data_IF_691338144190
#
_entry.id   IF_691338144190
#
_cell.length_a   1.000
_cell.length_b   1.000
_cell.length_c   1.000
_cell.angle_alpha   90.00
_cell.angle_beta   90.00
_cell.angle_gamma   90.00
#
_symmetry.space_group_name_H-M   'P 1'
#
loop_
_entity.id
_entity.type
_entity.pdbx_description
1 polymer ?
#
# COMPACT_ATOMS: atom_id res chain seq x y z
N UNK A 1 1.68 12.24 -24.55
CA UNK A 1 1.47 11.47 -23.01
C UNK A 1 3.02 10.60 -22.83
N UNK A 2 3.27 10.86 -21.42
CA UNK A 2 4.72 10.46 -21.15
C UNK A 2 4.58 8.71 -21.08
N UNK A 3 5.85 8.89 -21.71
CA UNK A 3 6.84 7.42 -22.24
C UNK A 3 6.60 6.58 -21.24
N UNK A 4 7.27 6.91 -20.12
CA UNK A 4 7.10 6.29 -18.49
C UNK A 4 5.91 5.92 -18.36
N UNK A 5 4.92 6.50 -18.54
CA UNK A 5 3.65 6.05 -18.24
C UNK A 5 2.98 5.23 -19.09
N UNK A 6 3.59 5.08 -20.60
CA UNK A 6 2.86 4.15 -21.19
C UNK A 6 4.07 2.60 -21.17
N UNK A 7 5.02 2.79 -20.79
CA UNK A 7 6.01 1.49 -20.49
C UNK A 7 4.98 1.09 -19.35
N UNK A 8 5.31 1.42 -18.07
CA UNK A 8 4.13 1.33 -16.97
C UNK A 8 3.01 0.28 -17.45
N UNK A 9 2.41 1.22 -17.91
CA UNK A 9 0.66 0.68 -18.53
C UNK A 9 0.88 -0.45 -19.55
N UNK A 10 1.49 -0.56 -20.31
CA UNK A 10 1.72 -1.49 -21.33
C UNK A 10 2.61 -2.71 -20.48
N UNK A 11 3.15 -2.63 -19.69
CA UNK A 11 4.09 -3.78 -19.06
C UNK A 11 2.86 -4.40 -18.28
N UNK A 12 2.03 -3.34 -17.94
CA UNK A 12 0.94 -4.01 -16.31
C UNK A 12 -0.23 -5.19 -17.09
N UNK A 13 -0.71 -4.92 -18.59
CA UNK A 13 -1.32 -5.28 -19.35
C UNK A 13 -0.87 -6.67 -19.81
N UNK A 14 0.31 -6.50 -20.57
CA UNK A 14 1.40 -7.44 -21.12
C UNK A 14 1.11 -8.46 -20.57
N UNK A 15 2.25 -8.16 -18.94
CA UNK A 15 2.75 -9.23 -18.19
C UNK A 15 1.80 -8.93 -16.71
N UNK A 16 0.83 -9.45 -16.67
CA UNK A 16 0.13 -8.29 -15.17
C UNK A 16 0.46 -9.39 -13.98
N UNK A 17 1.13 -10.86 -14.19
CA UNK A 17 1.48 -11.21 -12.99
C UNK A 17 2.77 -11.22 -12.60
N UNK A 18 3.99 -10.70 -13.42
CA UNK A 18 5.03 -10.47 -13.08
C UNK A 18 5.18 -9.10 -12.36
N UNK A 19 4.53 -8.26 -13.68
CA UNK A 19 4.56 -6.57 -12.90
C UNK A 19 3.71 -6.66 -11.64
N UNK A 20 2.77 -7.34 -11.33
CA UNK A 20 2.09 -7.10 -9.95
C UNK A 20 2.65 -7.86 -8.34
N UNK A 21 3.43 -9.21 -9.40
CA UNK A 21 4.81 -9.50 -8.44
C UNK A 21 5.67 -8.30 -7.69
N UNK A 22 5.86 -7.47 -8.91
CA UNK A 22 7.29 -6.36 -8.60
C UNK A 22 6.54 -5.24 -7.72
N UNK A 23 5.51 -4.72 -7.89
CA UNK A 23 4.46 -3.58 -7.50
C UNK A 23 4.43 -4.23 -6.21
N UNK A 24 4.22 -5.55 -5.83
CA UNK A 24 4.30 -6.21 -4.35
C UNK A 24 5.22 -6.38 -3.53
N UNK A 25 6.57 -6.18 -3.71
CA UNK A 25 7.51 -6.04 -3.40
C UNK A 25 7.53 -4.70 -2.46
N UNK A 26 6.73 -3.34 -2.67
CA UNK A 26 6.78 -2.39 -2.22
C UNK A 26 5.93 -2.38 -0.81
N UNK A 27 5.03 -3.26 -0.47
CA UNK A 27 4.42 -3.96 0.19
C UNK A 27 4.97 -5.00 1.61
N UNK A 28 4.81 -4.69 2.88
CA UNK A 28 5.51 -5.61 4.38
C UNK A 28 4.40 -6.64 4.09
N UNK A 29 5.09 -7.70 3.83
CA UNK A 29 4.12 -9.15 3.84
C UNK A 29 4.90 -9.64 4.93
N UNK A 30 3.97 -10.06 6.07
CA UNK A 30 4.04 -10.96 7.19
C UNK A 30 4.48 -12.39 6.57
N UNK A 31 3.71 -12.85 5.38
CA UNK A 31 4.02 -13.98 4.54
C UNK A 31 4.08 -13.39 3.06
N UNK A 32 5.14 -13.40 2.13
CA UNK A 32 5.05 -13.49 0.71
C UNK A 32 4.57 -14.37 0.12
N UNK A 33 3.35 -14.01 -0.51
CA UNK A 33 2.49 -14.55 -1.40
C UNK A 33 3.63 -15.31 -2.16
N UNK A 34 3.46 -16.64 -2.78
CA UNK A 34 4.16 -17.54 -3.50
C UNK A 34 3.48 -17.42 -5.23
N UNK A 35 1.99 -17.35 -5.33
CA UNK A 35 1.81 -17.32 -6.21
C UNK A 35 0.72 -16.24 -6.32
N UNK A 36 1.27 -15.47 -7.17
CA UNK A 36 0.38 -14.10 -7.46
C UNK A 36 -0.64 -13.84 -7.98
N UNK A 37 -1.09 -14.74 -9.08
CA UNK A 37 -2.51 -15.01 -9.57
C UNK A 37 -2.89 -16.39 -10.02
N UNK A 38 -3.80 -16.63 -9.47
CA UNK A 38 -4.40 -18.04 -9.36
C UNK A 38 -5.78 -17.92 -10.72
N UNK A 39 -5.62 -18.22 -11.99
CA UNK A 39 -6.46 -18.22 -12.85
C UNK A 39 -7.06 -19.36 -13.12
N UNK A 40 -6.90 -20.54 -12.18
CA UNK A 40 -7.50 -21.65 -12.45
C UNK A 40 -9.02 -22.11 -12.83
N UNK A 41 -9.47 -21.26 -12.18
CA UNK A 41 -11.27 -21.31 -12.13
C UNK A 41 -11.30 -19.61 -12.72
N UNK A 42 -11.59 -19.59 -14.12
CA UNK A 42 -12.10 -18.31 -14.59
C UNK A 42 -13.86 -18.18 -14.48
N UNK A 43 -14.52 -17.51 -14.33
CA UNK A 43 -13.82 -15.92 -14.24
C UNK A 43 -13.42 -15.20 -12.60
N UNK A 44 -13.48 -16.39 -11.69
CA UNK A 44 -13.34 -16.20 -10.04
C UNK A 44 -11.05 -16.15 -10.04
N UNK A 45 -11.17 -15.28 -10.30
CA UNK A 45 -9.27 -15.06 -10.68
C UNK A 45 -9.21 -14.53 -8.60
N UNK A 46 -8.55 -15.76 -8.24
CA UNK A 46 -7.63 -14.69 -6.68
C UNK A 46 -6.61 -14.37 -6.95
N UNK A 47 -6.28 -13.19 -6.55
CA UNK A 47 -4.76 -12.70 -5.98
C UNK A 47 -4.06 -12.52 -5.32
N UNK A 48 -2.96 -12.75 -4.76
CA UNK A 48 -1.98 -12.95 -3.78
C UNK A 48 -2.39 -14.42 -2.39
N UNK A 49 -3.02 -15.34 -2.95
CA UNK A 49 -3.78 -15.60 -2.22
C UNK A 49 -3.23 -16.63 -1.17
N UNK A 50 -2.08 -16.99 -0.93
CA UNK A 50 -1.49 -16.75 0.12
C UNK A 50 -0.20 -16.66 1.11
N UNK A 51 -0.50 -15.03 0.43
CA UNK A 51 0.05 -14.43 1.31
C UNK A 51 -0.44 -13.11 2.60
N UNK A 52 -0.29 -12.63 3.53
CA UNK A 52 -0.10 -12.54 4.77
C UNK A 52 0.21 -11.31 4.75
N UNK A 53 -0.90 -10.00 4.94
CA UNK A 53 -0.15 -8.79 5.50
C UNK A 53 -1.36 -7.81 6.07
N UNK A 54 -0.48 -6.94 6.64
CA UNK A 54 -1.53 -5.69 7.21
C UNK A 54 -1.62 -4.31 7.12
N UNK A 55 -2.65 -3.84 6.52
CA UNK A 55 -3.15 -2.75 6.08
C UNK A 55 -2.70 -1.42 6.82
N UNK A 56 -3.03 -1.24 7.97
CA UNK A 56 -2.92 -0.77 9.35
C UNK A 56 -1.39 -0.50 9.12
N UNK A 57 -0.76 -1.86 9.26
CA UNK A 57 0.89 -2.01 9.76
C UNK A 57 1.53 -1.03 8.76
N UNK A 58 1.11 -1.52 7.27
CA UNK A 58 1.99 -0.97 6.50
C UNK A 58 1.67 1.01 5.95
N UNK A 59 0.24 1.23 6.65
CA UNK A 59 0.19 2.89 6.56
C UNK A 59 0.72 3.55 7.52
N UNK A 60 1.19 2.77 8.77
CA UNK A 60 1.54 3.68 9.80
C UNK A 60 2.95 3.52 10.58
N UNK A 61 2.36 1.63 10.88
CA UNK A 61 3.61 1.49 12.56
C UNK A 61 4.86 1.54 11.37
N UNK A 62 4.91 0.63 9.97
CA UNK A 62 6.31 0.61 9.02
C UNK A 62 7.16 2.04 9.11
N UNK A 63 6.01 3.19 8.86
CA UNK A 63 6.68 4.47 8.68
C UNK A 63 6.73 4.86 9.85
N UNK A 64 6.40 4.42 11.07
CA UNK A 64 7.23 5.16 12.32
C UNK A 64 8.58 4.22 12.69
N UNK A 65 9.02 2.62 12.44
CA UNK A 65 9.61 1.62 12.21
C UNK A 65 10.80 2.58 11.77
N UNK A 66 10.65 2.88 10.30
CA UNK A 66 11.86 3.29 9.32
C UNK A 66 12.15 4.28 9.87
N UNK A 67 11.88 5.07 11.32
CA UNK A 67 12.19 6.60 11.34
C UNK A 67 11.85 8.01 10.70
N UNK A 68 10.54 7.83 10.32
CA UNK A 68 9.47 8.27 9.82
C UNK A 68 8.54 8.87 11.10
N UNK A 69 8.32 8.80 12.80
CA UNK A 69 7.41 8.98 13.69
C UNK A 69 7.35 10.54 13.46
N UNK A 70 8.27 11.02 13.50
CA UNK A 70 7.81 12.48 13.63
C UNK A 70 7.03 13.17 12.03
N UNK A 71 7.39 12.76 11.72
CA UNK A 71 6.66 13.19 10.12
C UNK A 71 5.21 13.75 10.34
N UNK A 72 4.55 14.49 9.72
CA UNK A 72 3.18 14.67 9.83
C UNK A 72 2.30 13.71 8.78
N UNK A 73 1.35 12.91 9.47
CA UNK A 73 0.41 11.84 8.76
C UNK A 73 -0.98 13.13 8.50
N UNK A 74 -1.31 13.50 9.00
CA UNK A 74 -2.75 13.86 9.07
C UNK A 74 -2.47 15.70 9.35
N UNK A 75 -3.17 16.68 8.49
CA UNK A 75 -3.09 17.78 8.57
C UNK A 75 -4.86 17.85 8.64
N UNK A 76 -5.51 18.32 9.81
CA UNK A 76 -6.78 18.55 9.90
C UNK A 76 -7.08 20.24 9.93
N UNK A 77 -8.18 20.30 9.26
CA UNK A 77 -9.05 22.14 9.37
C UNK A 77 -9.93 21.60 9.46
N UNK A 78 -10.74 22.16 10.38
CA UNK A 78 -12.04 22.30 10.21
C UNK A 78 -13.02 23.82 10.53
N UNK A 79 -13.41 24.52 9.46
CA UNK A 79 -13.74 25.84 9.84
C UNK A 79 -15.33 25.91 10.52
N UNK A 80 -15.89 24.84 10.79
CA UNK A 80 -16.85 24.66 11.45
C UNK A 80 -16.76 24.26 12.92
N UNK A 81 -15.55 23.79 13.58
CA UNK A 81 -15.21 23.90 14.94
C UNK A 81 -14.13 24.91 15.14
N UNK A 82 -13.37 25.78 14.13
CA UNK A 82 -12.33 26.75 13.86
C UNK A 82 -11.06 26.05 14.34
N UNK A 83 -11.31 25.00 14.33
CA UNK A 83 -10.02 24.01 14.59
C UNK A 83 -9.14 23.49 13.47
N UNK A 84 -7.54 23.76 14.05
CA UNK A 84 -6.62 22.41 13.10
C UNK A 84 -5.80 21.91 13.81
N UNK A 85 -5.65 20.87 13.34
CA UNK A 85 -4.47 19.75 14.13
C UNK A 85 -3.60 18.77 12.94
N UNK A 86 -2.57 19.31 13.48
CA UNK A 86 -1.48 18.32 12.83
C UNK A 86 -1.02 16.85 13.49
N UNK A 87 -1.25 15.86 12.82
CA UNK A 87 -0.94 14.74 13.87
C UNK A 87 0.23 14.22 13.04
N UNK A 88 1.41 13.43 13.45
CA UNK A 88 2.73 12.89 13.58
C UNK A 88 2.11 11.27 13.00
N UNK A 89 2.77 10.26 12.59
CA UNK A 89 2.43 9.06 12.26
C UNK A 89 2.95 8.45 13.59
N UNK A 90 3.75 8.67 14.67
CA UNK A 90 4.16 7.92 16.08
C UNK A 90 2.38 8.31 17.00
N UNK A 91 2.31 9.48 16.51
CA UNK A 91 0.79 9.95 17.57
C UNK A 91 -0.34 9.18 16.69
N UNK A 92 -0.33 9.15 15.00
CA UNK A 92 -1.29 7.99 14.97
C UNK A 92 -1.69 6.84 15.07
N UNK A 93 -0.62 5.99 15.26
CA UNK A 93 -0.05 5.13 15.60
C UNK A 93 -0.88 4.73 17.19
N UNK A 94 -0.36 5.34 18.09
CA UNK A 94 -0.55 5.28 19.22
C UNK A 94 -2.33 5.17 19.72
N UNK A 95 -3.28 6.47 18.32
CA UNK A 95 -4.75 6.15 18.51
C UNK A 95 -5.34 5.52 17.47
N UNK A 96 -4.87 4.33 16.86
CA UNK A 96 -5.00 3.54 15.71
C UNK A 96 -4.48 1.87 16.65
#
# INVERSE_FOLDING_TARGET
MNQKFLDIYTDSIKNPENFWKKISENIFWYKKPTKILNSDNPPFYKWFQDGTTNTCYNAVDLHVKNGNGEKIAIIYDSPITNSQKKITYAELKDQV
#
